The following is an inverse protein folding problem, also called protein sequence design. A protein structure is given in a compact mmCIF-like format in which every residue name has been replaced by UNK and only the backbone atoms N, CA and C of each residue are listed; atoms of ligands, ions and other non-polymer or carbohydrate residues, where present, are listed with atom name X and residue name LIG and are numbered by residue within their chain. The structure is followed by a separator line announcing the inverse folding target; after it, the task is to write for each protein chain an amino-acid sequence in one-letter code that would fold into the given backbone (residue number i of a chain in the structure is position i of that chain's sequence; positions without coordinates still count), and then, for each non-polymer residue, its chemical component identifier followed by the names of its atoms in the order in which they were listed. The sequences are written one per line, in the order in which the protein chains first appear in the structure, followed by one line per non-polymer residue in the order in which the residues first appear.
data_IF_663434202143
#
_entry.id   IF_663434202143
#
_cell.length_a   1.000
_cell.length_b   1.000
_cell.length_c   1.000
_cell.angle_alpha   90.00
_cell.angle_beta   90.00
_cell.angle_gamma   90.00
#
_symmetry.space_group_name_H-M   'P 1'
#
loop_
_entity.id
_entity.type
_entity.pdbx_description
1 polymer ?
#
# COMPACT_ATOMS: atom_id res chain seq x y z
N UNK A 1 16.44 18.63 14.25
CA UNK A 1 15.04 18.00 15.06
C UNK A 1 13.58 17.72 14.07
N UNK A 2 13.37 18.48 13.96
CA UNK A 2 12.15 18.48 12.47
C UNK A 2 12.33 16.79 11.99
N UNK A 3 13.09 16.47 11.29
CA UNK A 3 13.46 15.27 10.81
C UNK A 3 12.71 14.09 11.74
N UNK A 4 13.16 14.39 12.81
CA UNK A 4 12.98 13.14 13.91
C UNK A 4 11.03 13.13 14.35
N UNK A 5 10.42 14.37 14.59
CA UNK A 5 9.04 14.28 14.72
C UNK A 5 8.19 13.71 13.73
N UNK A 6 8.74 14.14 12.18
CA UNK A 6 8.31 13.59 11.44
C UNK A 6 8.21 12.11 11.28
N UNK A 7 9.71 11.94 11.74
CA UNK A 7 9.63 9.93 11.72
C UNK A 7 8.72 9.44 12.82
N UNK A 8 8.42 10.18 13.62
CA UNK A 8 7.77 9.52 14.99
C UNK A 8 6.57 9.82 14.34
N UNK A 9 5.76 10.98 13.76
CA UNK A 9 4.25 10.66 13.61
C UNK A 9 4.01 9.62 11.77
N UNK A 10 5.06 9.31 11.45
CA UNK A 10 5.17 7.71 10.61
C UNK A 10 5.12 6.43 11.23
N UNK A 11 5.41 6.63 12.41
CA UNK A 11 5.79 5.35 13.34
C UNK A 11 4.55 5.10 14.08
N UNK A 12 3.70 5.94 14.35
CA UNK A 12 1.98 5.52 15.00
C UNK A 12 1.26 5.01 14.36
N UNK A 13 1.49 5.39 12.82
CA UNK A 13 0.59 4.89 11.42
C UNK A 13 0.54 3.76 10.83
N UNK A 14 2.05 2.85 11.52
CA UNK A 14 2.78 1.54 11.33
C UNK A 14 2.30 0.78 11.17
N UNK A 15 0.90 0.52 12.10
CA UNK A 15 0.39 -0.91 13.04
C UNK A 15 -1.06 -0.95 11.96
N UNK A 16 -1.55 -0.38 11.12
CA UNK A 16 -2.56 -0.82 10.06
C UNK A 16 -2.29 -1.06 8.72
N UNK A 17 -3.11 -1.67 7.75
CA UNK A 17 -2.91 -1.82 6.31
C UNK A 17 -3.45 -0.67 5.78
N UNK A 18 -4.87 -0.27 5.95
CA UNK A 18 -5.34 1.20 5.31
C UNK A 18 -5.14 2.19 6.19
N UNK A 19 -3.79 3.00 5.71
CA UNK A 19 -3.82 4.20 6.05
C UNK A 19 -4.24 5.35 5.68
N UNK A 20 -3.85 6.53 6.14
CA UNK A 20 -4.40 7.91 5.67
C UNK A 20 -4.17 8.12 4.38
N UNK A 21 -2.78 7.58 3.76
CA UNK A 21 -1.91 7.89 2.70
C UNK A 21 -2.94 7.11 1.53
N UNK A 22 -3.01 5.39 2.28
CA UNK A 22 -3.97 4.62 0.72
C UNK A 22 -5.46 5.37 1.10
N UNK A 23 -6.08 5.42 1.66
CA UNK A 23 -7.29 6.42 1.78
C UNK A 23 -7.01 7.24 0.75
N UNK A 24 -6.36 8.49 1.06
CA UNK A 24 -5.85 9.67 0.19
C UNK A 24 -5.98 9.10 -1.17
N UNK A 25 -4.94 8.47 -1.60
CA UNK A 25 -4.99 7.55 -2.93
C UNK A 25 -6.23 7.07 -3.48
N UNK A 26 -7.24 6.78 -2.89
CA UNK A 26 -8.57 6.14 -3.25
C UNK A 26 -9.46 6.56 -3.44
N UNK A 27 -9.54 7.79 -2.43
CA UNK A 27 -10.27 9.48 -2.56
C UNK A 27 -10.01 9.96 -3.88
N UNK A 28 -8.57 10.35 -4.45
CA UNK A 28 -8.22 10.75 -5.59
C UNK A 28 -8.87 10.09 -6.80
N UNK A 29 -8.44 8.56 -6.96
CA UNK A 29 -8.94 7.63 -7.94
C UNK A 29 -10.56 7.89 -8.53
N UNK A 30 -11.17 8.01 -6.43
CA UNK A 30 -12.98 7.46 -7.32
C UNK A 30 -13.37 8.97 -7.33
N UNK A 31 -12.56 9.85 -6.68
CA UNK A 31 -13.44 11.42 -7.36
C UNK A 31 -13.55 11.87 -8.43
N UNK A 32 -12.03 11.09 -8.94
CA UNK A 32 -11.86 11.47 -10.46
C UNK A 32 -12.74 10.33 -11.68
N UNK A 33 -12.86 9.06 -10.81
CA UNK A 33 -14.20 7.94 -11.79
C UNK A 33 -15.30 8.64 -11.17
N UNK A 34 -15.67 9.48 -10.34
CA UNK A 34 -17.00 9.88 -9.69
C UNK A 34 -17.32 10.84 -10.53
N UNK A 35 -16.69 11.71 -11.12
CA UNK A 35 -16.87 12.84 -12.11
C UNK A 35 -16.78 12.43 -13.86
N UNK A 36 -15.70 11.51 -14.11
CA UNK A 36 -16.23 11.04 -15.38
C UNK A 36 -17.09 10.29 -15.76
N UNK A 37 -17.63 9.51 -14.96
CA UNK A 37 -18.55 8.56 -14.87
C UNK A 37 -19.95 8.89 -15.75
N UNK A 38 -20.56 10.30 -15.06
CA UNK A 38 -21.97 10.94 -14.72
C UNK A 38 -22.87 10.58 -14.01
N UNK A 39 -22.94 9.02 -13.24
CA UNK A 39 -23.47 8.72 -12.67
C UNK A 39 -23.04 9.33 -11.19
N UNK A 40 -23.78 10.30 -10.69
CA UNK A 40 -23.69 11.24 -9.57
C UNK A 40 -24.26 10.43 -8.16
N UNK A 41 -24.63 8.74 -8.40
CA UNK A 41 -25.50 8.65 -6.88
C UNK A 41 -23.80 8.29 -5.62
N UNK A 42 -24.04 9.24 -4.51
CA UNK A 42 -23.36 9.44 -3.95
C UNK A 42 -22.86 7.81 -2.87
N UNK A 43 -24.39 7.40 -2.32
CA UNK A 43 -24.32 6.14 -1.74
C UNK A 43 -23.68 5.11 -2.70
N UNK A 44 -23.74 4.76 -3.53
CA UNK A 44 -22.64 4.06 -5.00
C UNK A 44 -21.57 4.28 -4.66
N UNK A 45 -21.31 5.66 -4.66
CA UNK A 45 -19.50 5.87 -5.06
C UNK A 45 -19.09 6.04 -3.35
N UNK A 46 -19.90 5.90 -2.53
CA UNK A 46 -19.04 5.53 -1.17
C UNK A 46 -19.13 3.93 -0.83
N UNK A 47 -19.75 3.03 -1.25
CA UNK A 47 -19.85 1.74 -1.38
C UNK A 47 -18.93 1.55 -1.95
N UNK A 48 -18.26 1.97 -2.87
CA UNK A 48 -17.37 1.98 -4.23
C UNK A 48 -16.10 1.93 -3.42
N UNK A 49 -15.85 3.41 -3.25
CA UNK A 49 -14.69 3.30 -1.99
C UNK A 49 -13.93 2.39 -0.77
N UNK A 50 -15.68 1.85 -0.40
CA UNK A 50 -14.95 1.31 0.86
C UNK A 50 -15.04 0.09 0.17
N UNK A 51 -15.52 -0.55 -0.58
CA UNK A 51 -15.09 -2.15 -1.46
C UNK A 51 -13.76 -1.72 -2.11
N UNK A 52 -12.94 -0.50 -2.87
CA UNK A 52 -11.89 -0.31 -3.01
C UNK A 52 -10.69 -0.44 -2.10
N UNK A 53 -11.08 -0.11 -1.08
CA UNK A 53 -10.28 -0.06 0.02
C UNK A 53 -10.30 -1.70 0.45
N UNK A 54 -11.48 -2.24 0.68
CA UNK A 54 -11.30 -3.80 1.00
C UNK A 54 -10.61 -4.71 -0.03
N UNK A 55 -10.22 -4.49 -1.85
CA UNK A 55 -9.77 -4.95 -2.12
C UNK A 55 -8.36 -4.65 -1.97
N UNK A 56 -7.54 -3.57 -1.28
CA UNK A 56 -6.18 -3.01 -1.08
C UNK A 56 -5.84 -4.21 -0.44
N UNK A 57 -6.61 -4.71 0.68
CA UNK A 57 -6.26 -5.50 1.87
C UNK A 57 -6.45 -7.13 1.46
N UNK A 58 -6.94 -7.22 0.39
CA UNK A 58 -7.00 -8.41 -0.26
C UNK A 58 -5.83 -9.10 -0.75
N UNK A 59 -5.35 -7.78 -1.45
CA UNK A 59 -4.11 -7.39 -2.47
C UNK A 59 -2.82 -7.64 -1.44
N UNK A 60 -3.10 -7.22 -0.02
CA UNK A 60 -1.93 -7.45 0.70
C UNK A 60 -1.88 -9.29 1.38
N UNK A 61 -3.16 -9.25 1.76
CA UNK A 61 -3.35 -11.55 1.92
C UNK A 61 -2.80 -11.82 0.25
N UNK A 62 -3.30 -11.35 -0.37
CA UNK A 62 -2.81 -12.35 -2.03
C UNK A 62 -1.09 -12.64 -1.82
N UNK A 63 -0.52 -11.07 -1.37
CA UNK A 63 0.66 -10.86 -1.72
C UNK A 63 2.02 -11.86 -0.40
N UNK A 64 0.74 -11.99 0.79
CA UNK A 64 1.81 -12.69 2.07
C UNK A 64 1.55 -14.59 1.51
N UNK A 65 0.41 -14.62 0.39
CA UNK A 65 0.05 -16.00 0.49
C UNK A 65 1.15 -16.64 -1.03
N UNK A 66 1.62 -15.39 -1.62
CA UNK A 66 2.43 -15.89 -2.47
C UNK A 66 3.83 -16.36 -1.91
N UNK A 67 4.17 -15.81 -0.69
CA UNK A 67 5.42 -16.10 -0.18
C UNK A 67 5.10 -17.93 0.24
N UNK A 68 3.92 -17.89 1.06
CA UNK A 68 3.29 -19.55 1.51
C UNK A 68 3.68 -20.16 0.27
N UNK A 69 3.28 -20.08 -1.23
CA UNK A 69 2.79 -21.04 -2.36
C UNK A 69 4.27 -20.89 -2.63
N UNK A 70 5.81 -19.82 -3.02
CA UNK A 70 6.83 -20.13 -2.82
C UNK A 70 7.53 -21.03 -2.32
N UNK A 71 7.19 -21.01 -0.78
CA UNK A 71 7.71 -21.71 0.19
C UNK A 71 7.35 -23.33 -0.13
N UNK A 72 6.34 -23.55 -0.54
CA UNK A 72 5.70 -24.95 -0.62
C UNK A 72 6.25 -25.83 -1.70
N UNK A 73 6.27 -24.85 -2.96
CA UNK A 73 7.13 -25.48 -3.87
C UNK A 73 8.65 -25.57 -3.95
N UNK A 74 9.27 -24.32 -2.57
CA UNK A 74 10.55 -24.94 -2.60
C UNK A 74 10.58 -26.68 -1.42
N UNK A 75 9.90 -26.82 -0.63
CA UNK A 75 9.89 -28.17 0.02
C UNK A 75 9.77 -28.91 -1.09
N UNK A 76 8.96 -29.04 -1.73
CA UNK A 76 8.54 -29.83 -2.84
C UNK A 76 9.77 -30.44 -3.68
N UNK A 77 10.35 -29.34 -4.22
CA UNK A 77 11.61 -29.23 -5.35
C UNK A 77 12.60 -29.94 -3.92
N UNK A 78 12.78 -29.54 -3.18
CA UNK A 78 14.18 -30.27 -2.14
C UNK A 78 13.59 -32.05 -1.62
N UNK A 79 12.46 -31.73 -1.21
CA UNK A 79 12.30 -33.70 -1.37
C UNK A 79 12.64 -34.28 -2.41
N UNK A 80 12.31 -33.84 -3.83
CA UNK A 80 12.95 -34.28 -5.33
C UNK A 80 14.44 -34.30 -5.20
N UNK A 81 14.79 -33.50 -4.77
CA UNK A 81 16.55 -33.05 -4.97
C UNK A 81 17.02 -34.06 -3.91
N UNK A 82 16.22 -34.04 -2.85
CA UNK A 82 17.22 -35.54 -1.62
C UNK A 82 16.94 -36.82 -2.36
N UNK A 83 15.93 -37.18 -2.58
CA UNK A 83 15.38 -38.69 -2.97
C UNK A 83 16.28 -38.96 -4.29
N UNK A 84 16.52 -38.11 -5.22
CA UNK A 84 17.30 -37.81 -6.81
C UNK A 84 18.69 -38.21 -6.01
N UNK A 85 19.33 -37.20 -4.87
CA UNK A 85 21.04 -37.29 -4.45
C UNK A 85 21.14 -38.48 -3.72
N UNK A 86 20.14 -39.24 -2.95
CA UNK A 86 20.42 -40.34 -2.29
C UNK A 86 20.29 -41.50 -3.50
N UNK A 87 19.43 -41.81 -3.97
CA UNK A 87 19.59 -42.77 -5.44
C UNK A 87 20.99 -42.27 -6.28
N UNK A 88 21.25 -41.33 -6.56
CA UNK A 88 22.81 -40.76 -7.33
C UNK A 88 24.01 -41.18 -6.40
N UNK A 89 23.77 -41.26 -5.17
CA UNK A 89 25.09 -41.40 -4.01
C UNK A 89 25.67 -40.55 -3.94
N UNK A 90 24.89 -38.87 -4.30
CA UNK A 90 25.58 -37.72 -4.14
C UNK A 90 25.06 -36.95 -2.93
N UNK A 91 26.00 -35.76 -2.56
CA UNK A 91 25.83 -35.32 -1.56
C UNK A 91 23.69 -34.63 -1.04
N UNK A 92 23.43 -34.75 -0.21
CA UNK A 92 21.81 -34.24 -0.16
C UNK A 92 22.10 -32.40 0.31
N UNK A 93 21.60 -31.93 -0.79
CA UNK A 93 21.15 -30.25 -1.02
C UNK A 93 20.99 -29.97 0.55
N UNK A 94 20.97 -28.61 0.61
CA UNK A 94 20.71 -28.15 1.71
C UNK A 94 19.34 -27.71 1.77
N UNK A 95 18.34 -28.20 3.35
CA UNK A 95 17.42 -27.61 3.75
C UNK A 95 16.82 -26.47 3.17
N UNK A 96 17.39 -25.66 3.94
CA UNK A 96 17.88 -24.50 4.91
C UNK A 96 16.92 -23.71 4.76
N UNK A 97 16.27 -23.44 3.20
CA UNK A 97 15.35 -22.52 2.38
C UNK A 97 14.42 -22.89 2.79
N UNK A 98 14.39 -24.57 2.43
CA UNK A 98 13.01 -25.45 2.02
C UNK A 98 12.54 -25.51 3.85
N UNK A 99 13.14 -25.39 4.60
CA UNK A 99 12.43 -25.77 6.09
C UNK A 99 12.84 -24.32 6.71
N UNK A 100 12.50 -22.62 6.06
CA UNK A 100 12.73 -21.47 6.55
C UNK A 100 11.62 -21.61 7.58
N UNK A 101 12.28 -21.40 9.21
CA UNK A 101 10.99 -21.18 10.09
C UNK A 101 10.02 -19.91 9.90
N UNK A 102 10.22 -18.44 9.29
CA UNK A 102 9.37 -17.97 9.32
C UNK A 102 8.23 -17.78 7.84
N UNK A 103 8.58 -19.11 7.06
CA UNK A 103 7.95 -19.35 5.90
C UNK A 103 7.08 -19.81 6.44
N UNK A 104 7.09 -21.29 7.19
CA UNK A 104 6.49 -21.90 7.85
C UNK A 104 5.58 -21.67 8.96
N UNK A 105 5.94 -20.30 9.70
CA UNK A 105 5.02 -19.52 10.60
C UNK A 105 4.07 -18.80 9.70
N UNK A 106 4.09 -18.56 8.50
CA UNK A 106 3.31 -17.74 7.97
C UNK A 106 2.48 -18.69 7.16
N UNK A 107 2.65 -19.80 7.17
CA UNK A 107 1.89 -20.56 6.38
C UNK A 107 1.02 -21.16 7.65
N UNK A 108 1.28 -21.39 9.11
CA UNK A 108 0.17 -21.82 10.00
C UNK A 108 -0.23 -20.34 10.26
N UNK A 109 -0.38 -19.39 9.77
CA UNK A 109 -0.68 -18.09 9.99
C UNK A 109 -2.32 -18.26 10.35
N UNK A 110 -3.37 -18.13 11.23
CA UNK A 110 -4.98 -18.61 11.20
C UNK A 110 -5.57 -17.54 10.95
N UNK A 111 -4.87 -16.12 10.49
CA UNK A 111 -5.67 -15.28 10.05
C UNK A 111 -5.10 -15.34 8.33
N UNK A 112 -4.08 -15.65 7.97
CA UNK A 112 -3.05 -16.02 6.19
C UNK A 112 -4.55 -17.35 5.51
N UNK A 113 -4.36 -18.30 6.67
CA UNK A 113 -5.30 -19.40 6.38
C UNK A 113 -7.16 -18.98 5.88
N UNK A 114 -7.56 -18.69 7.01
CA UNK A 114 -8.81 -18.01 6.73
C UNK A 114 -9.08 -17.53 5.47
N UNK A 115 -8.56 -16.38 5.72
CA UNK A 115 -8.14 -15.55 4.03
C UNK A 115 -8.27 -16.51 3.08
N UNK A 116 -6.96 -17.64 2.70
CA UNK A 116 -7.07 -18.54 1.93
C UNK A 116 -8.19 -19.41 1.44
N UNK A 117 -8.81 -19.99 2.65
CA UNK A 117 -10.35 -20.71 2.50
C UNK A 117 -10.62 -20.32 2.30
N UNK A 118 -11.30 -18.52 1.81
CA UNK A 118 -12.81 -18.15 1.35
C UNK A 118 -12.00 -17.39 -0.16
N UNK A 119 -10.66 -17.52 -0.51
CA UNK A 119 -10.73 -17.11 -1.94
C UNK A 119 -10.96 -18.00 -3.29
N UNK A 120 -11.42 -17.67 -4.09
CA UNK A 120 -11.84 -18.70 -5.00
C UNK A 120 -10.80 -18.79 -5.95
N UNK A 121 -9.74 -17.84 -6.05
CA UNK A 121 -8.43 -18.40 -6.87
C UNK A 121 -7.26 -18.46 -5.82
N UNK A 122 -6.06 -19.33 -6.24
CA UNK A 122 -4.97 -19.52 -5.94
C UNK A 122 -3.96 -19.33 -6.57
N UNK A 123 -2.66 -19.64 -5.92
CA UNK A 123 -1.24 -19.69 -6.63
C UNK A 123 -1.12 -20.74 -6.98
N UNK A 124 -2.00 -22.11 -7.39
CA UNK A 124 -1.91 -23.12 -7.49
C UNK A 124 -2.34 -23.01 -9.15
N UNK A 125 -3.08 -22.32 -9.50
CA UNK A 125 -3.42 -21.60 -10.53
C UNK A 125 -2.56 -20.93 -11.62
N UNK A 126 -1.67 -20.54 -10.87
CA UNK A 126 -0.36 -20.04 -11.52
C UNK A 126 1.19 -20.70 -11.07
N UNK A 127 1.18 -22.01 -10.72
CA UNK A 127 1.71 -22.74 -10.43
C UNK A 127 3.18 -22.15 -11.47
N UNK A 128 3.03 -22.28 -12.85
CA UNK A 128 4.31 -22.28 -13.21
C UNK A 128 4.73 -21.24 -13.25
N UNK A 129 4.15 -19.77 -12.97
CA UNK A 129 4.64 -18.37 -12.26
C UNK A 129 5.81 -18.46 -10.74
N UNK A 130 5.05 -19.82 -10.10
CA UNK A 130 5.07 -19.42 -8.90
C UNK A 130 6.83 -20.26 -8.79
N UNK A 131 6.96 -21.37 -9.74
CA UNK A 131 7.96 -22.39 -9.74
C UNK A 131 8.95 -21.08 -10.79
N UNK A 132 8.96 -20.53 -11.35
CA UNK A 132 9.62 -19.31 -12.36
C UNK A 132 10.22 -18.46 -11.20
N UNK A 133 9.21 -18.25 -10.02
CA UNK A 133 9.33 -17.50 -9.26
C UNK A 133 10.76 -17.75 -7.68
N UNK A 134 10.67 -19.03 -7.87
CA UNK A 134 11.12 -20.01 -7.33
C UNK A 134 12.79 -19.97 -7.82
N UNK A 135 12.67 -20.39 -9.13
CA UNK A 135 14.02 -20.54 -9.69
C UNK A 135 14.77 -19.33 -9.81
N UNK A 136 14.34 -18.25 -9.97
CA UNK A 136 15.03 -16.65 -9.73
C UNK A 136 15.44 -16.55 -8.21
N UNK A 137 14.63 -16.89 -7.58
CA UNK A 137 15.56 -16.80 -5.92
C UNK A 137 16.46 -17.92 -5.54
N UNK A 138 16.44 -18.88 -6.42
CA UNK A 138 17.93 -19.72 -5.95
C UNK A 138 18.95 -19.52 -6.70
N UNK A 139 18.76 -18.53 -8.04
CA UNK A 139 19.69 -18.16 -8.77
C UNK A 139 20.16 -17.00 -7.86
N UNK A 140 19.87 -16.06 -7.32
CA UNK A 140 19.94 -15.10 -7.21
C UNK A 140 21.05 -15.21 -5.83
N UNK A 141 22.31 -14.03 -6.19
CA UNK A 141 22.99 -14.26 -4.80
C UNK A 141 22.58 -13.89 -3.32
N UNK A 142 21.20 -13.31 -3.54
CA UNK A 142 20.52 -13.32 -1.96
C UNK A 142 20.68 -14.15 -0.73
N UNK A 143 19.86 -15.53 -2.42
CA UNK A 143 19.50 -17.31 -1.46
C UNK A 143 21.30 -17.81 -1.79
N UNK A 144 22.03 -17.58 -2.11
CA UNK A 144 23.46 -18.11 -1.92
C UNK A 144 24.01 -17.70 -0.84
N UNK A 145 24.22 -16.55 -0.18
CA UNK A 145 24.78 -16.14 0.77
C UNK A 145 23.82 -16.27 1.62
N UNK A 146 22.50 -16.33 1.75
CA UNK A 146 21.71 -16.96 2.87
C UNK A 146 21.98 -18.50 3.17
N UNK A 147 22.26 -19.71 1.79
CA UNK A 147 22.20 -20.97 2.11
C UNK A 147 23.94 -21.28 2.76
N UNK A 148 24.92 -20.55 2.16
CA UNK A 148 26.32 -20.55 2.42
C UNK A 148 26.46 -19.81 4.09
N UNK A 149 25.79 -19.29 4.47
CA UNK A 149 25.69 -18.53 5.89
C UNK A 149 25.70 -19.97 7.04
N UNK A 150 26.79 -19.69 7.68
CA UNK A 150 26.73 -20.31 9.20
C UNK A 150 26.22 -19.84 10.08
N UNK A 151 25.03 -18.83 10.01
CA UNK A 151 23.60 -18.36 10.74
C UNK A 151 22.54 -19.04 10.67
N UNK A 152 22.11 -20.03 11.71
CA UNK A 152 20.90 -20.15 11.67
C UNK A 152 20.39 -19.86 12.84
N UNK A 153 19.33 -19.00 12.72
CA UNK A 153 18.29 -18.08 13.37
C UNK A 153 17.18 -17.75 12.70
N UNK A 154 16.10 -17.84 13.38
CA UNK A 154 14.61 -17.01 12.64
C UNK A 154 15.23 -15.45 12.27
N UNK A 155 15.96 -14.69 12.66
CA UNK A 155 16.02 -13.21 11.93
C UNK A 155 16.94 -13.79 10.54
N UNK A 156 17.50 -14.42 10.45
CA UNK A 156 17.92 -14.68 9.24
C UNK A 156 17.12 -15.17 8.50
N UNK A 157 16.36 -16.24 8.93
CA UNK A 157 15.12 -17.15 8.15
C UNK A 157 14.20 -15.75 7.59
N UNK A 158 13.85 -14.67 8.60
CA UNK A 158 12.72 -13.98 7.99
C UNK A 158 13.81 -12.76 7.58
N UNK A 159 14.73 -12.17 7.22
CA UNK A 159 16.04 -11.35 6.24
C UNK A 159 15.67 -11.91 5.12
N UNK A 160 16.24 -13.14 4.75
CA UNK A 160 15.99 -13.81 3.43
C UNK A 160 14.85 -13.61 2.89
N UNK A 161 13.66 -13.57 3.00
CA UNK A 161 12.49 -13.72 2.62
C UNK A 161 12.10 -11.70 2.56
N UNK A 162 12.53 -11.11 2.97
CA UNK A 162 12.80 -9.56 3.29
C UNK A 162 13.35 -8.86 2.20
N UNK A 163 14.15 -9.82 2.16
CA UNK A 163 15.29 -9.56 0.64
C UNK A 163 14.90 -10.13 -0.80
N UNK A 164 14.54 -11.31 -0.84
CA UNK A 164 13.91 -11.76 -2.28
C UNK A 164 12.70 -10.87 -2.00
N UNK A 165 11.80 -10.62 -1.47
CA UNK A 165 10.58 -10.07 -1.44
C UNK A 165 10.92 -8.96 -2.06
N UNK A 166 11.95 -8.06 -1.78
CA UNK A 166 12.13 -6.63 -2.28
C UNK A 166 12.55 -6.61 -3.64
N UNK A 167 13.81 -7.93 -3.76
CA UNK A 167 14.61 -8.17 -4.95
C UNK A 167 13.66 -8.34 -6.33
N UNK A 168 12.65 -8.96 -5.86
CA UNK A 168 12.30 -10.38 -6.78
C UNK A 168 10.92 -10.12 -7.22
N UNK A 169 10.38 -9.90 -6.21
CA UNK A 169 8.28 -9.45 -6.09
C UNK A 169 8.29 -7.96 -6.30
N UNK A 170 8.46 -7.05 -5.70
CA UNK A 170 8.18 -5.84 -5.54
C UNK A 170 8.41 -5.23 -6.95
N UNK A 171 9.12 -5.55 -7.97
CA UNK A 171 9.37 -4.65 -9.05
C UNK A 171 9.06 -5.90 -10.46
N UNK A 172 8.56 -7.08 -10.34
CA UNK A 172 8.43 -8.21 -11.17
C UNK A 172 6.71 -7.66 -12.01
N UNK A 173 7.13 -7.44 -12.93
CA UNK A 173 6.22 -7.49 -14.01
C UNK A 173 5.39 -8.16 -14.62
N UNK A 174 5.83 -9.42 -14.76
CA UNK A 174 4.86 -10.91 -14.22
C UNK A 174 3.89 -10.69 -13.39
N UNK A 175 4.39 -10.42 -12.38
CA UNK A 175 3.55 -10.77 -11.15
C UNK A 175 2.12 -9.67 -11.57
N UNK A 176 2.61 -8.25 -11.59
CA UNK A 176 1.86 -6.85 -11.74
C UNK A 176 0.94 -7.42 -13.12
N UNK A 177 1.40 -7.88 -13.95
CA UNK A 177 0.59 -8.57 -15.48
C UNK A 177 -0.58 -9.89 -14.49
N UNK A 178 -0.23 -10.39 -13.54
CA UNK A 178 -1.28 -11.52 -13.39
C UNK A 178 -2.17 -10.64 -11.66
N UNK A 179 -1.83 -10.16 -11.54
CA UNK A 179 -2.38 -9.07 -10.12
C UNK A 179 -3.58 -8.31 -10.98
N UNK A 180 -2.77 -7.73 -12.72
CA UNK A 180 -4.25 -7.25 -13.19
C UNK A 180 -5.17 -7.85 -13.61
N UNK A 181 -4.93 -9.03 -14.30
CA UNK A 181 -5.91 -9.98 -14.67
C UNK A 181 -6.49 -10.50 -13.28
N UNK A 182 -6.66 -10.23 -12.34
CA UNK A 182 -7.15 -10.72 -11.19
C UNK A 182 -8.23 -9.56 -10.29
N UNK A 183 -7.50 -8.52 -10.50
CA UNK A 183 -8.43 -7.63 -9.96
C UNK A 183 -7.83 -6.32 -10.66
N UNK A 184 -8.82 -5.12 -11.00
CA UNK A 184 -7.68 -3.57 -11.84
C UNK A 184 -8.11 -3.19 -10.55
N UNK A 185 -8.66 -3.52 -9.64
CA UNK A 185 -8.52 -2.24 -7.95
C UNK A 185 -7.06 -2.93 -7.87
N UNK A 186 -6.37 -3.55 -7.88
CA UNK A 186 -4.77 -3.60 -7.55
C UNK A 186 -3.83 -3.03 -8.01
N UNK A 187 -4.30 -2.25 -9.42
CA UNK A 187 -3.48 -1.78 -10.78
C UNK A 187 -2.08 -0.76 -9.56
N UNK A 188 -3.32 0.60 -9.25
CA UNK A 188 -2.12 1.51 -8.52
C UNK A 188 -2.11 1.38 -7.13
N UNK A 189 -2.31 0.59 -6.12
CA UNK A 189 -2.36 -0.10 -4.70
C UNK A 189 -0.93 -0.87 -4.68
N UNK A 190 -0.21 -1.45 -5.56
CA UNK A 190 0.88 -2.64 -5.13
C UNK A 190 1.87 -2.00 -4.65
N UNK A 191 2.33 -0.79 -5.06
CA UNK A 191 3.24 0.00 -4.57
C UNK A 191 3.28 -0.37 -2.93
N UNK A 192 2.00 0.55 -2.57
CA UNK A 192 2.04 1.02 -0.98
C UNK A 192 1.80 -0.54 -0.34
N UNK A 193 1.22 -1.50 -1.08
CA UNK A 193 0.39 -2.89 -0.19
C UNK A 193 2.38 -3.63 -0.08
N UNK A 194 3.14 -3.87 -1.25
CA UNK A 194 4.45 -4.02 -0.64
C UNK A 194 5.20 -3.56 0.42
N UNK A 195 5.36 -2.05 0.42
CA UNK A 195 5.94 -1.33 2.15
C UNK A 195 4.75 -2.24 3.29
N UNK A 196 3.52 -2.82 3.18
CA UNK A 196 2.78 -3.31 4.00
C UNK A 196 2.99 -4.66 4.28
N UNK A 197 3.48 -5.46 3.49
CA UNK A 197 3.85 -6.66 3.32
C UNK A 197 5.32 -6.56 4.05
N UNK A 198 6.26 -5.72 3.64
CA UNK A 198 7.47 -6.18 3.99
C UNK A 198 7.84 -5.67 5.95
N UNK A 199 6.54 -4.58 6.14
CA UNK A 199 6.38 -4.02 7.77
C UNK A 199 5.89 -5.48 8.36
N UNK A 200 4.94 -6.48 7.41
CA UNK A 200 4.48 -7.59 8.08
C UNK A 200 5.17 -8.57 8.54
N UNK A 201 6.41 -8.92 7.11
CA UNK A 201 7.68 -9.74 7.44
C UNK A 201 8.53 -9.26 8.32
N UNK A 202 9.00 -7.79 8.99
CA UNK A 202 9.91 -7.36 10.04
C UNK A 202 9.25 -7.55 11.14
N UNK A 203 7.60 -7.74 11.14
CA UNK A 203 7.24 -7.64 12.73
C UNK A 203 7.21 -9.42 13.36
N UNK A 204 7.32 -10.09 12.53
CA UNK A 204 7.11 -11.61 12.85
C UNK A 204 8.28 -11.48 13.88
N UNK A 205 7.62 -12.42 14.60
CA UNK A 205 7.98 -13.36 16.14
C UNK A 205 7.58 -14.53 16.06
N UNK A 206 8.59 -15.33 16.51
CA UNK A 206 8.90 -17.02 16.86
C UNK A 206 8.00 -17.10 17.94
N UNK A 207 7.90 -16.36 19.15
CA UNK A 207 7.20 -16.31 20.30
C UNK A 207 5.85 -16.43 19.52
N UNK A 208 5.44 -15.82 18.86
CA UNK A 208 3.89 -15.63 18.54
C UNK A 208 3.40 -17.14 17.65
N UNK A 209 4.03 -17.63 17.00
CA UNK A 209 3.68 -19.41 16.45
C UNK A 209 2.54 -18.68 15.43
N UNK A 210 1.59 -19.30 15.38
CA UNK A 210 0.43 -19.33 14.25
C UNK A 210 -0.56 -18.30 14.33
N UNK A 211 -0.16 -17.48 15.75
CA UNK A 211 -1.46 -16.62 16.03
C UNK A 211 -0.57 -15.23 16.01
N UNK A 212 0.13 -14.94 15.51
CA UNK A 212 0.97 -13.78 15.05
C UNK A 212 0.07 -13.20 14.05
N UNK A 213 -0.43 -11.80 14.61
CA UNK A 213 -1.22 -10.52 14.18
C UNK A 213 -0.88 -10.02 12.97
N UNK A 214 -1.44 -10.41 11.84
CA UNK A 214 -1.42 -9.51 10.71
C UNK A 214 -2.01 -8.16 10.98
N UNK A 215 -1.51 -7.22 9.81
CA UNK A 215 -1.85 -5.97 10.07
C UNK A 215 -3.27 -5.78 9.20
N UNK A 216 -4.31 -5.39 10.83
CA UNK A 216 -5.66 -4.92 10.62
C UNK A 216 -6.14 -4.31 9.63
N UNK A 217 -7.18 -4.94 8.81
CA UNK A 217 -7.86 -3.89 7.55
C UNK A 217 -8.02 -2.47 7.72
N UNK A 218 -8.11 -2.03 9.27
CA UNK A 218 -8.46 -0.91 9.70
C UNK A 218 -8.01 -1.04 11.26
N UNK A 219 -7.47 0.12 11.64
CA UNK A 219 -7.09 0.20 12.79
C UNK A 219 -8.18 0.19 13.79
N UNK A 220 -8.98 0.80 13.47
CA UNK A 220 -10.52 1.54 14.26
C UNK A 220 -11.37 2.32 13.58
N UNK A 221 -12.40 2.54 14.11
CA UNK A 221 -13.73 2.84 12.69
C UNK A 221 -13.45 4.52 12.46
N UNK A 222 -12.27 4.72 13.07
CA UNK A 222 -12.17 6.23 13.29
C UNK A 222 -11.20 6.38 11.40
N UNK A 223 -11.07 5.39 11.12
CA UNK A 223 -9.89 5.78 9.33
C UNK A 223 -11.31 5.35 8.78
N UNK A 224 -12.46 4.82 8.90
CA UNK A 224 -12.80 4.30 8.18
C UNK A 224 -13.82 6.01 8.08
N UNK A 225 -14.10 6.00 9.27
CA UNK A 225 -15.01 7.35 9.23
C UNK A 225 -14.46 8.87 8.32
N UNK A 226 -12.90 8.54 8.16
CA UNK A 226 -12.04 9.50 7.91
C UNK A 226 -12.19 9.17 6.21
N UNK A 227 -12.27 8.31 5.32
CA UNK A 227 -12.26 7.81 3.77
C UNK A 227 -13.62 8.37 3.70
N UNK A 228 -15.31 8.17 4.71
CA UNK A 228 -16.52 8.55 4.25
C UNK A 228 -16.30 9.90 4.53
N UNK A 229 -16.11 10.60 5.40
CA UNK A 229 -16.20 12.22 5.55
C UNK A 229 -15.20 12.50 4.81
N UNK A 230 -14.13 13.06 4.25
CA UNK A 230 -13.41 13.25 3.37
C UNK A 230 -13.96 13.26 2.05
N UNK A 231 -14.08 12.08 1.39
CA UNK A 231 -14.91 12.25 0.34
C UNK A 231 -16.20 12.28 0.48
N UNK A 232 -17.03 12.59 1.29
CA UNK A 232 -18.28 12.97 0.81
C UNK A 232 -18.13 14.46 1.09
N UNK A 233 -17.39 15.05 1.37
CA UNK A 233 -17.17 16.51 2.11
C UNK A 233 -15.93 16.84 0.73
N UNK A 234 -15.80 16.25 -0.04
CA UNK A 234 -14.90 16.59 -1.19
C UNK A 234 -16.18 16.59 -2.28
N UNK A 235 -17.14 15.90 -2.83
CA UNK A 235 -18.09 16.00 -3.54
C UNK A 235 -19.22 16.83 -3.59
N UNK A 236 -19.77 17.20 -1.95
CA UNK A 236 -20.97 18.04 -1.68
C UNK A 236 -20.42 19.32 -1.68
N UNK A 237 -19.41 19.80 -1.33
CA UNK A 237 -18.77 21.28 -1.63
C UNK A 237 -18.05 21.62 -2.57
N UNK A 238 -17.88 20.77 -3.44
CA UNK A 238 -16.96 20.88 -4.91
C UNK A 238 -17.02 22.12 -5.46
N UNK A 239 -18.16 23.12 -5.86
CA UNK A 239 -18.46 24.12 -5.71
C UNK A 239 -17.64 25.45 -5.06
N UNK A 240 -17.93 25.45 -3.62
CA UNK A 240 -17.48 25.89 -2.83
C UNK A 240 -15.90 26.16 -2.71
N UNK A 241 -15.24 24.96 -3.13
CA UNK A 241 -13.80 24.50 -3.07
C UNK A 241 -13.37 24.98 -4.29
N UNK A 242 -13.97 25.08 -5.47
CA UNK A 242 -13.47 25.82 -6.87
C UNK A 242 -13.62 27.11 -6.60
N UNK A 243 -14.85 27.91 -6.16
CA UNK A 243 -14.49 29.28 -5.80
C UNK A 243 -13.25 29.66 -5.06
N UNK A 244 -13.24 28.73 -3.69
CA UNK A 244 -11.96 29.23 -2.76
C UNK A 244 -10.78 29.34 -3.91
N UNK A 245 -10.47 28.09 -4.99
CA UNK A 245 -9.17 27.96 -5.64
C UNK A 245 -9.41 29.29 -7.16
N UNK A 246 -10.75 29.67 -7.62
CA UNK A 246 -10.58 30.75 -8.49
C UNK A 246 -10.46 32.10 -7.45
N UNK A 247 -10.84 32.25 -6.29
CA UNK A 247 -10.32 33.78 -5.87
C UNK A 247 -9.11 33.67 -5.32
N UNK A 248 -8.41 32.94 -5.23
CA UNK A 248 -6.98 32.92 -4.41
C UNK A 248 -6.02 32.72 -6.00
N UNK A 249 -6.51 32.65 -7.25
CA UNK A 249 -5.49 32.35 -8.20
C UNK A 249 -5.86 33.85 -9.42
N UNK A 250 -5.64 34.78 -8.72
CA UNK A 250 -6.14 35.92 -9.38
C UNK A 250 -4.43 36.33 -10.73
N UNK A 251 -3.69 35.71 -10.90
CA UNK A 251 -2.94 35.12 -11.69
C UNK A 251 -2.80 34.28 -12.87
N UNK A 252 -3.71 33.00 -12.40
CA UNK A 252 -3.94 31.92 -12.86
C UNK A 252 -4.68 31.91 -13.89
N UNK A 253 -4.85 31.08 -15.08
CA UNK A 253 -5.68 30.90 -15.78
C UNK A 253 -6.16 29.30 -15.52
N UNK A 254 -6.96 29.82 -14.91
CA UNK A 254 -7.82 27.82 -14.04
C UNK A 254 -8.09 27.42 -15.41
N UNK A 255 -8.65 27.69 -15.93
CA UNK A 255 -8.90 27.03 -17.51
C UNK A 255 -7.56 25.82 -18.58
N UNK A 256 -6.75 26.04 -17.97
CA UNK A 256 -5.06 25.10 -18.23
C UNK A 256 -4.83 24.42 -17.18
N UNK A 257 -5.53 24.11 -16.05
CA UNK A 257 -5.10 23.16 -15.24
C UNK A 257 -5.43 22.52 -15.73
N UNK A 258 -4.75 21.27 -15.11
CA UNK A 258 -4.86 19.63 -15.52
C UNK A 258 -6.08 19.33 -14.92
N UNK A 259 -7.17 18.71 -15.45
CA UNK A 259 -8.27 18.11 -14.25
C UNK A 259 -7.95 17.69 -12.91
N UNK A 260 -7.05 16.73 -13.21
CA UNK A 260 -6.54 15.76 -11.89
C UNK A 260 -5.88 17.07 -10.79
N UNK A 261 -5.34 17.79 -11.25
CA UNK A 261 -4.54 19.06 -10.34
C UNK A 261 -6.07 20.19 -9.83
N UNK A 262 -7.04 19.92 -10.00
CA UNK A 262 -8.45 20.71 -9.67
C UNK A 262 -8.95 19.47 -8.90
N UNK A 263 -9.11 17.77 -8.95
CA UNK A 263 -9.48 17.18 -8.02
C UNK A 263 -8.58 17.26 -6.83
N UNK A 264 -7.44 17.08 -7.27
CA UNK A 264 -6.49 16.86 -5.93
C UNK A 264 -6.70 18.00 -4.67
N UNK A 265 -6.85 19.43 -5.44
CA UNK A 265 -6.35 20.45 -4.51
C UNK A 265 -7.84 20.70 -4.32
N UNK A 266 -8.94 20.39 -4.63
CA UNK A 266 -10.35 20.01 -4.13
C UNK A 266 -10.85 19.15 -3.06
N UNK A 267 -9.83 17.87 -2.85
CA UNK A 267 -9.98 17.29 -1.77
C UNK A 267 -8.93 17.51 -0.30
N UNK A 268 -7.64 18.16 -0.86
CA UNK A 268 -6.76 18.74 -0.14
C UNK A 268 -7.86 20.17 0.93
N UNK A 269 -8.84 21.02 0.04
CA UNK A 269 -9.15 21.82 0.42
C UNK A 269 -10.35 20.83 1.59
N UNK A 270 -11.03 19.84 1.37
CA UNK A 270 -11.80 19.58 2.22
C UNK A 270 -11.07 18.89 3.47
N UNK A 271 -9.90 18.03 3.42
CA UNK A 271 -9.49 17.94 4.07
C UNK A 271 -9.09 19.23 5.24
N UNK A 272 -8.16 20.24 4.61
CA UNK A 272 -8.19 21.18 5.85
C UNK A 272 -9.48 21.65 6.03
N UNK A 273 -10.41 21.94 5.71
CA UNK A 273 -12.17 22.05 6.07
C UNK A 273 -12.47 21.14 7.31
N UNK A 274 -12.47 20.14 7.39
CA UNK A 274 -13.06 19.15 7.80
C UNK A 274 -12.24 18.41 8.84
N UNK A 275 -11.12 18.33 8.96
CA UNK A 275 -10.60 17.56 9.85
C UNK A 275 -9.23 18.99 10.50
N UNK A 276 -9.72 19.09 11.75
CA UNK A 276 -9.01 20.31 12.19
C UNK A 276 -7.65 19.64 12.95
N UNK A 277 -7.83 18.29 13.65
CA UNK A 277 -6.63 17.58 13.99
C UNK A 277 -5.53 17.45 13.06
N UNK A 278 -5.61 17.73 11.18
CA UNK A 278 -4.34 17.04 10.58
C UNK A 278 -3.65 18.59 10.41
N UNK A 279 -2.42 19.12 10.46
CA UNK A 279 -2.13 19.71 10.28
C UNK A 279 -2.06 20.32 8.97
N UNK A 280 -2.26 21.64 8.69
CA UNK A 280 -1.89 22.34 7.10
C UNK A 280 -0.67 21.68 6.54
N UNK A 281 0.07 21.58 7.12
CA UNK A 281 1.29 21.57 6.06
C UNK A 281 1.40 19.84 6.05
N UNK A 282 1.15 18.88 6.38
CA UNK A 282 0.84 17.74 6.42
C UNK A 282 0.07 17.68 5.72
N UNK A 283 -1.40 18.15 5.40
CA UNK A 283 -2.17 18.08 4.35
C UNK A 283 -1.42 18.25 3.16
N UNK A 284 -0.76 19.61 2.83
CA UNK A 284 -0.22 20.27 1.63
C UNK A 284 0.69 19.28 0.82
N UNK A 285 1.78 18.24 1.53
CA UNK A 285 2.93 17.95 1.95
C UNK A 285 2.22 16.31 1.00
N UNK A 286 1.47 16.04 1.86
CA UNK A 286 0.43 14.41 1.46
C UNK A 286 -0.10 14.78 -0.34
N UNK A 287 -0.93 15.74 -0.61
CA UNK A 287 -1.72 16.51 -1.85
C UNK A 287 -0.40 16.97 -2.78
N UNK A 288 0.94 17.27 -2.39
CA UNK A 288 1.89 17.74 -3.05
C UNK A 288 2.46 16.20 -3.61
N UNK A 289 2.12 15.25 -2.89
CA UNK A 289 3.14 14.18 -3.72
C UNK A 289 2.62 12.91 -4.47
N UNK A 290 0.93 13.22 -4.05
CA UNK A 290 0.12 12.09 -4.44
C UNK A 290 -0.11 13.29 -5.96
N UNK A 291 -0.16 14.86 -6.07
CA UNK A 291 -0.28 15.42 -7.21
C UNK A 291 1.22 14.89 -8.57
N UNK A 292 2.42 14.82 -7.53
CA UNK A 292 3.38 14.14 -8.22
C UNK A 292 3.51 12.81 -8.75
N UNK A 293 2.37 11.55 -8.22
CA UNK A 293 2.11 10.30 -8.69
C UNK A 293 1.02 10.06 -10.14
N UNK A 294 0.31 10.96 -9.67
CA UNK A 294 -1.00 11.15 -10.55
C UNK A 294 -1.29 12.21 -11.80
N UNK A 295 -0.74 13.30 -11.68
CA UNK A 295 -0.36 14.32 -12.80
C UNK A 295 1.06 14.95 -13.44
N UNK A 296 1.41 16.02 -13.85
CA UNK A 296 2.12 16.05 -14.68
C UNK A 296 3.17 16.47 -13.39
N UNK A 297 4.63 16.72 -13.92
CA UNK A 297 5.56 16.86 -13.07
C UNK A 297 5.99 18.63 -13.01
N UNK A 298 4.98 18.82 -13.39
CA UNK A 298 5.08 20.80 -12.87
C UNK A 298 4.07 20.89 -11.25
N UNK A 299 3.03 19.97 -11.99
CA UNK A 299 1.90 20.07 -10.81
C UNK A 299 2.03 19.97 -9.49
N UNK A 300 3.46 18.86 -8.80
CA UNK A 300 3.49 19.30 -7.93
C UNK A 300 4.27 20.54 -7.01
N UNK A 301 4.64 21.65 -8.00
CA UNK A 301 5.04 22.56 -7.44
C UNK A 301 4.02 23.91 -7.57
N UNK A 302 2.96 23.98 -8.36
CA UNK A 302 1.97 24.41 -8.58
C UNK A 302 0.72 24.65 -7.52
N UNK A 303 0.52 22.90 -7.37
CA UNK A 303 -0.31 22.50 -6.13
C UNK A 303 0.23 23.24 -4.90
N UNK A 304 1.40 23.18 -4.77
CA UNK A 304 2.13 23.73 -3.47
C UNK A 304 1.71 25.03 -2.93
N UNK A 305 1.76 25.60 -3.95
CA UNK A 305 1.72 27.47 -4.12
C UNK A 305 0.36 27.41 -3.47
N UNK A 306 -0.73 27.25 -4.56
CA UNK A 306 -2.06 27.04 -4.58
C UNK A 306 -2.52 26.96 -2.64
N UNK A 307 -1.98 25.49 -3.10
CA UNK A 307 -2.63 24.70 -1.52
C UNK A 307 -2.05 26.06 -0.21
N UNK A 308 -0.77 26.33 -0.29
CA UNK A 308 -0.72 27.26 0.52
C UNK A 308 -1.29 28.63 0.84
N UNK A 309 -1.59 29.42 -0.62
CA UNK A 309 -2.55 30.36 -0.66
C UNK A 309 -3.76 30.47 -0.39
N UNK A 310 -4.64 29.32 -0.27
CA UNK A 310 -6.17 28.76 0.32
C UNK A 310 -5.84 28.93 1.62
N UNK A 311 -5.33 28.60 2.28
CA UNK A 311 -5.09 27.63 3.48
C UNK A 311 -4.66 29.54 4.13
N UNK A 312 -3.79 30.73 3.66
CA UNK A 312 -4.11 31.54 4.14
C UNK A 312 -5.14 32.28 4.36
N UNK A 313 -5.56 32.21 2.69
CA UNK A 313 -7.07 32.64 2.40
C UNK A 313 -8.22 32.30 3.43
N UNK A 314 -8.30 30.98 3.44
CA UNK A 314 -9.06 30.93 4.26
C UNK A 314 -9.33 30.69 6.07
N UNK A 315 -7.86 30.81 6.53
CA UNK A 315 -7.15 31.40 7.90
C UNK A 315 -7.44 33.26 8.15
N UNK A 316 -7.43 33.97 6.98
CA UNK A 316 -7.36 35.15 6.94
C UNK A 316 -9.27 35.85 6.99
N UNK A 317 -10.22 34.90 6.41
CA UNK A 317 -11.38 35.13 5.89
C UNK A 317 -12.56 34.46 7.42
N UNK A 318 -11.56 33.46 8.22
CA UNK A 318 -12.41 32.59 9.34
C UNK A 318 -12.68 31.51 9.12
N UNK A 319 -12.47 31.37 7.42
CA UNK A 319 -13.20 30.06 6.80
C UNK A 319 -12.49 28.70 7.41
N UNK A 320 -11.58 28.45 7.92
CA UNK A 320 -10.87 27.40 8.76
C UNK A 320 -10.31 27.67 10.34
N UNK A 321 -10.59 26.88 11.14
CA UNK A 321 -10.03 27.03 12.27
C UNK A 321 -8.80 26.84 12.73
N UNK A 322 -8.04 26.24 11.43
CA UNK A 322 -6.91 26.14 11.62
C UNK A 322 -5.32 26.87 11.70
N UNK A 323 -4.20 26.97 12.78
CA UNK A 323 -3.13 27.58 12.65
C UNK A 323 -2.70 27.97 11.11
N UNK A 324 -2.29 28.73 10.11
CA UNK A 324 -1.34 28.55 9.46
C UNK A 324 -0.24 29.41 9.95
N UNK A 325 0.80 28.75 9.98
CA UNK A 325 2.08 29.86 10.42
C UNK A 325 2.05 30.28 9.30
N UNK A 326 2.37 31.79 9.62
CA UNK A 326 2.82 33.26 9.27
C UNK A 326 4.69 32.67 8.92
N UNK A 327 4.81 32.58 7.47
CA UNK A 327 6.37 32.68 7.19
C UNK A 327 6.63 34.09 7.54
#
# INVERSE_FOLDING_TARGET
PRVRRQRQMCIRDSYKMINRELIRIKIVQLTYAYYQNGNHNMDNAEKELLFSLSKAYDLYNCLLSLIVAVSREAHLHYDVEVARARREGKDVPSGKFANNRFAMQLEENKQLCEYMETQKQSWADNIEFVRNLLSQMEQSQIYKDYIDSPEDSYENDREVWRKLYKALIMENENLDSLLEERSLYWNDDKEIVDTFVLKTIKRFDPKNKAKQELLPEFKDEEDKDFAVKLFRATILNADQYQRFMSETSRNWDFSRLAYMDVVIMQIAIAEMMNFPNIPVSVTINEYVDLAKLYSTPKSGSYINGMLDAIAHYLADTGKMMKVVNKR
#
